data_IF_418745818055
#
_entry.id   IF_418745818055
#
_cell.length_a   1.000
_cell.length_b   1.000
_cell.length_c   1.000
_cell.angle_alpha   90.00
_cell.angle_beta   90.00
_cell.angle_gamma   90.00
#
_symmetry.space_group_name_H-M   'P 1'
#
loop_
_entity.id
_entity.type
_entity.pdbx_description
1 polymer ?
#
# COMPACT_ATOMS: atom_id res chain seq x y z
N UNK A 1 22.21 2.75 28.10
CA UNK A 1 21.70 3.41 27.40
C UNK A 1 19.87 3.34 28.05
N UNK A 2 19.44 4.81 28.05
CA UNK A 2 18.37 4.51 29.00
C UNK A 2 17.25 4.60 27.59
N UNK A 3 16.52 3.52 27.81
CA UNK A 3 15.56 3.06 26.39
C UNK A 3 14.32 4.48 26.77
N UNK A 4 14.08 5.31 26.00
CA UNK A 4 12.82 6.18 26.09
C UNK A 4 11.73 5.53 25.30
N UNK A 5 11.02 5.21 26.50
CA UNK A 5 9.57 4.97 25.65
C UNK A 5 8.87 5.91 24.54
N UNK A 6 8.32 5.21 23.28
CA UNK A 6 7.84 5.72 22.07
C UNK A 6 6.39 5.83 22.44
N UNK A 7 5.53 6.26 21.64
CA UNK A 7 4.17 6.36 22.00
C UNK A 7 4.15 5.53 20.98
N UNK A 8 3.43 4.56 20.87
CA UNK A 8 2.51 3.43 19.74
C UNK A 8 2.28 4.03 18.28
N UNK A 9 2.32 3.43 17.43
CA UNK A 9 2.16 4.04 15.77
C UNK A 9 1.59 2.42 15.58
N UNK A 10 0.31 3.18 14.68
CA UNK A 10 -0.53 2.10 13.95
C UNK A 10 0.10 1.97 12.83
N UNK A 11 0.86 0.99 12.25
CA UNK A 11 1.28 0.44 11.41
C UNK A 11 0.55 0.05 10.26
N UNK A 12 -0.42 -0.51 10.40
CA UNK A 12 -1.60 -1.19 9.49
C UNK A 12 -3.09 -0.72 9.93
N UNK A 13 -3.94 -0.52 8.45
CA UNK A 13 -5.43 -0.79 9.07
C UNK A 13 -6.25 -1.62 8.02
N UNK A 14 -7.00 -1.74 8.55
CA UNK A 14 -8.07 -2.84 7.99
C UNK A 14 -9.16 -1.65 6.90
N UNK A 15 -9.21 -1.96 5.51
CA UNK A 15 -10.00 -0.55 4.86
C UNK A 15 -11.54 -1.36 3.97
N UNK A 16 -11.31 -2.94 3.99
CA UNK A 16 -12.79 -4.22 3.97
C UNK A 16 -13.96 -3.48 4.84
N UNK A 17 -14.90 -3.79 4.36
CA UNK A 17 -15.95 -3.68 5.28
C UNK A 17 -16.25 -5.56 5.94
N UNK A 18 -17.09 -5.07 7.07
CA UNK A 18 -17.55 -6.72 7.03
C UNK A 18 -17.78 -7.72 6.25
N UNK A 19 -17.86 -9.02 6.05
CA UNK A 19 -18.31 -10.16 5.66
C UNK A 19 -17.57 -10.33 3.89
N UNK A 20 -16.60 -9.33 3.87
CA UNK A 20 -15.78 -9.57 2.16
C UNK A 20 -14.73 -10.86 2.59
N UNK A 21 -14.97 -11.22 1.29
CA UNK A 21 -14.11 -12.55 1.02
C UNK A 21 -12.53 -11.98 0.88
N UNK A 22 -12.15 -11.05 0.66
CA UNK A 22 -11.26 -10.22 0.11
C UNK A 22 -10.40 -8.76 1.46
N UNK A 23 -9.21 -9.44 2.11
CA UNK A 23 -9.07 -8.21 3.34
C UNK A 23 -7.79 -7.30 2.17
N UNK A 24 -8.07 -6.00 2.79
CA UNK A 24 -7.83 -4.89 2.13
C UNK A 24 -7.16 -4.02 3.73
N UNK A 25 -5.67 -3.99 3.74
CA UNK A 25 -5.27 -3.17 4.46
C UNK A 25 -4.38 -1.57 4.09
N UNK A 26 -4.45 -0.72 4.28
CA UNK A 26 -3.14 0.02 4.12
C UNK A 26 -2.55 0.58 5.17
N UNK A 27 -0.86 0.47 4.64
CA UNK A 27 0.05 0.66 5.65
C UNK A 27 0.67 2.24 5.89
N UNK A 28 1.26 2.51 7.00
CA UNK A 28 2.26 3.77 7.63
C UNK A 28 2.90 4.09 6.18
N UNK A 29 3.60 3.23 5.73
CA UNK A 29 4.99 3.36 4.53
C UNK A 29 4.01 3.79 3.16
N UNK A 30 2.66 4.00 3.17
CA UNK A 30 2.23 3.71 1.59
C UNK A 30 2.19 2.57 1.06
N UNK A 31 2.26 1.31 1.42
CA UNK A 31 1.93 0.14 1.33
C UNK A 31 0.32 -0.44 1.40
N UNK A 32 -0.56 -0.68 0.13
CA UNK A 32 -1.57 -1.26 0.21
C UNK A 32 -1.75 -2.68 -0.27
N UNK A 33 -2.10 -3.39 0.71
CA UNK A 33 -2.20 -4.82 0.34
C UNK A 33 -3.89 -5.39 0.11
N UNK A 34 -3.79 -6.72 -1.14
CA UNK A 34 -5.20 -7.08 -1.46
C UNK A 34 -4.86 -8.52 -1.16
N UNK A 35 -5.40 -9.07 0.00
CA UNK A 35 -5.37 -10.47 0.07
C UNK A 35 -6.66 -10.83 0.40
N UNK A 36 -6.68 -12.30 0.09
CA UNK A 36 -7.40 -13.31 0.02
C UNK A 36 -8.09 -13.89 1.68
N UNK A 37 -9.14 -13.85 2.15
CA UNK A 37 -9.55 -14.36 3.12
C UNK A 37 -9.54 -16.20 2.89
N UNK A 38 -8.85 -16.58 3.37
CA UNK A 38 -8.80 -17.96 3.37
C UNK A 38 -8.83 -18.77 5.36
N UNK A 39 -9.98 -19.89 4.88
CA UNK A 39 -9.85 -20.34 6.43
C UNK A 39 -8.77 -21.35 6.55
N UNK A 40 -8.18 -21.50 7.44
CA UNK A 40 -7.05 -22.10 8.02
C UNK A 40 -7.49 -23.38 8.47
N UNK A 41 -7.54 -24.30 7.70
CA UNK A 41 -7.75 -25.71 8.25
C UNK A 41 -7.23 -26.62 8.33
N UNK A 42 -5.72 -26.70 9.33
CA UNK A 42 -4.50 -27.21 8.87
C UNK A 42 -3.72 -27.22 9.99
N UNK A 43 -3.81 -25.99 10.63
CA UNK A 43 -2.66 -25.99 11.51
C UNK A 43 -1.25 -25.05 11.29
N UNK A 44 -1.56 -24.62 9.49
CA UNK A 44 0.17 -24.27 9.28
C UNK A 44 -0.71 -22.76 9.31
N UNK A 45 0.58 -22.04 9.05
CA UNK A 45 0.67 -20.34 9.38
C UNK A 45 -0.13 -20.14 8.05
N UNK A 46 -1.01 -19.25 8.20
CA UNK A 46 -2.21 -18.64 6.86
C UNK A 46 -0.95 -17.57 6.10
N UNK A 47 -0.20 -16.83 6.42
CA UNK A 47 0.66 -15.80 5.76
C UNK A 47 1.38 -17.03 4.55
N UNK A 48 1.53 -18.16 4.61
CA UNK A 48 2.55 -18.85 4.15
C UNK A 48 1.94 -19.46 3.07
N UNK A 49 0.74 -19.52 2.87
CA UNK A 49 -0.44 -20.34 1.74
C UNK A 49 -1.18 -18.96 1.08
N UNK A 50 -1.88 -18.19 1.69
CA UNK A 50 -2.30 -17.15 1.23
C UNK A 50 -1.94 -16.07 0.18
N UNK A 51 -2.09 -16.01 -0.87
CA UNK A 51 -2.24 -15.33 -2.02
C UNK A 51 -2.76 -14.26 -2.25
N UNK A 52 -1.68 -13.12 -2.50
CA UNK A 52 -1.63 -11.62 -2.42
C UNK A 52 -1.46 -10.73 -3.53
N UNK A 53 -2.19 -9.77 -3.73
CA UNK A 53 -1.21 -8.40 -4.14
C UNK A 53 -1.57 -7.24 -3.65
N UNK A 54 -0.82 -6.23 -4.54
CA UNK A 54 -0.39 -5.18 -3.62
C UNK A 54 0.04 -3.67 -4.48
N UNK A 55 0.22 -2.68 -3.54
CA UNK A 55 0.66 -1.60 -4.32
C UNK A 55 1.81 -1.07 -3.25
N UNK A 56 2.69 -0.76 -3.33
CA UNK A 56 3.35 0.17 -2.41
C UNK A 56 4.17 1.48 -2.97
N UNK A 57 3.71 2.54 -3.22
CA UNK A 57 4.13 3.76 -3.32
C UNK A 57 5.24 4.47 -3.22
N UNK A 58 6.25 4.97 -3.48
CA UNK A 58 7.27 5.10 -3.23
C UNK A 58 7.87 6.69 -3.39
N UNK A 59 8.84 7.42 -3.24
CA UNK A 59 9.77 8.56 -3.40
C UNK A 59 10.72 8.49 -4.38
N UNK A 60 10.43 8.79 -5.57
CA UNK A 60 10.73 9.08 -6.43
C UNK A 60 11.23 7.17 -7.03
N UNK A 61 12.42 7.09 -7.88
CA UNK A 61 12.44 6.08 -8.61
C UNK A 61 12.77 4.62 -7.77
N UNK A 62 12.49 4.69 -6.20
CA UNK A 62 12.67 3.34 -5.82
C UNK A 62 13.05 3.89 -3.83
N UNK A 63 12.50 4.50 -3.30
CA UNK A 63 12.41 5.10 -1.67
C UNK A 63 11.51 4.53 -1.49
N UNK A 64 11.26 4.09 -0.27
CA UNK A 64 10.25 3.58 0.62
C UNK A 64 10.11 4.78 1.68
N UNK A 65 8.39 5.12 2.00
CA UNK A 65 8.06 6.38 3.11
C UNK A 65 8.84 6.16 4.48
N UNK A 66 9.08 6.56 4.86
CA UNK A 66 9.44 7.01 6.49
C UNK A 66 7.96 6.70 7.54
N UNK A 67 7.90 5.60 7.84
CA UNK A 67 6.74 5.59 8.37
C UNK A 67 6.48 5.86 9.94
N UNK A 68 7.20 6.60 10.17
CA UNK A 68 7.34 7.30 11.53
C UNK A 68 7.06 8.75 11.34
N UNK A 69 7.29 9.36 9.99
CA UNK A 69 7.13 10.23 10.06
C UNK A 69 5.34 10.52 9.56
N UNK A 70 4.80 9.39 9.54
CA UNK A 70 3.37 9.28 8.53
C UNK A 70 2.75 9.55 9.80
N UNK A 71 1.32 10.61 9.54
CA UNK A 71 0.15 11.09 9.70
C UNK A 71 -1.03 10.10 9.25
N UNK A 72 -1.21 9.54 10.12
CA UNK A 72 -2.84 8.63 9.92
C UNK A 72 -3.97 9.93 10.07
N UNK A 73 -4.90 10.15 9.44
CA UNK A 73 -6.11 10.70 9.83
C UNK A 73 -7.49 9.81 9.87
N UNK A 74 -8.41 10.18 10.41
CA UNK A 74 -9.92 10.11 10.02
C UNK A 74 -10.44 11.08 9.83
N UNK A 75 -11.52 10.24 9.26
CA UNK A 75 -12.33 11.29 9.27
C UNK A 75 -13.36 12.15 10.31
N UNK A 76 -13.51 13.26 10.07
CA UNK A 76 -14.52 13.42 11.25
C UNK A 76 -15.87 13.05 11.31
N UNK A 77 -16.41 12.95 9.81
CA UNK A 77 -17.97 12.24 9.76
C UNK A 77 -17.90 10.51 9.80
N UNK A 78 -16.73 9.90 10.78
CA UNK A 78 -17.12 8.64 11.01
C UNK A 78 -16.52 7.39 9.75
N UNK A 79 -16.52 8.01 8.45
CA UNK A 79 -16.32 7.34 7.02
C UNK A 79 -14.90 6.81 7.71
N UNK A 80 -14.62 5.12 7.03
CA UNK A 80 -13.49 4.91 7.66
C UNK A 80 -12.47 4.94 5.97
N UNK A 81 -12.20 5.98 5.81
CA UNK A 81 -11.28 6.93 4.73
C UNK A 81 -10.24 6.89 5.78
N UNK A 82 -9.03 5.70 5.61
CA UNK A 82 -8.31 6.06 5.84
C UNK A 82 -7.03 6.67 5.25
N UNK A 83 -6.10 7.80 5.67
CA UNK A 83 -5.40 8.48 5.18
C UNK A 83 -4.24 8.34 5.51
N UNK A 84 -2.94 8.34 4.77
CA UNK A 84 -1.75 8.58 5.09
C UNK A 84 -1.09 9.77 4.26
N UNK A 85 -0.84 10.31 5.28
CA UNK A 85 0.14 11.75 4.86
C UNK A 85 1.41 11.75 4.96
N UNK A 86 2.48 11.98 3.70
CA UNK A 86 4.33 11.92 3.85
C UNK A 86 4.54 13.52 3.15
N UNK A 87 5.54 13.49 3.42
CA UNK A 87 6.29 14.88 2.80
C UNK A 87 7.38 14.20 2.10
N UNK A 88 7.28 14.47 0.83
CA UNK A 88 8.46 14.45 -0.15
C UNK A 88 8.82 15.80 -0.45
N UNK A 89 10.21 15.92 0.02
CA UNK A 89 10.70 17.37 -0.51
C UNK A 89 9.95 18.31 -0.11
N UNK A 90 9.45 18.96 -1.49
CA UNK A 90 8.52 20.20 -0.98
C UNK A 90 7.06 19.82 -1.21
N UNK A 91 6.77 18.37 -1.58
CA UNK A 91 5.31 17.97 -1.74
C UNK A 91 4.94 17.20 -1.13
N UNK A 92 3.55 17.72 -0.09
CA UNK A 92 2.75 16.65 0.72
C UNK A 92 2.05 15.69 -0.15
N UNK A 93 2.10 14.28 -0.11
CA UNK A 93 1.63 13.27 -0.76
C UNK A 93 0.48 12.57 0.65
N UNK A 94 -1.10 12.51 0.08
CA UNK A 94 -2.16 12.32 0.75
C UNK A 94 -2.86 11.13 -0.24
N UNK A 95 -2.75 9.72 0.87
CA UNK A 95 -3.09 8.84 0.30
C UNK A 95 -4.46 8.38 0.97
N UNK A 96 -5.57 7.97 0.35
CA UNK A 96 -6.62 7.38 0.91
C UNK A 96 -6.98 6.48 0.11
N UNK A 97 -7.30 5.83 1.11
CA UNK A 97 -8.54 4.38 0.37
C UNK A 97 -9.64 3.54 0.92
N UNK A 98 -10.84 2.90 0.62
CA UNK A 98 -11.91 2.75 0.78
C UNK A 98 -12.14 1.23 0.00
N UNK A 99 -13.22 0.64 0.58
CA UNK A 99 -13.90 -0.55 -0.09
C UNK A 99 -15.16 0.05 -0.45
N UNK A 100 -15.50 -1.10 -1.78
CA UNK A 100 -17.10 -0.76 -1.87
C UNK A 100 -17.66 -2.40 -0.89
N UNK A 101 -18.95 -2.38 -0.72
CA UNK A 101 -19.52 -2.86 0.10
C UNK A 101 -19.89 -4.25 -0.44
N UNK A 102 -19.26 -5.03 -1.32
CA UNK A 102 -19.01 -6.18 -2.21
C UNK A 102 -18.31 -7.39 -1.66
N UNK A 103 -19.06 -8.38 -1.72
CA UNK A 103 -18.18 -9.86 -1.36
C UNK A 103 -16.84 -9.83 -1.47
N UNK A 104 -16.90 -9.41 -2.92
CA UNK A 104 -15.07 -9.23 -3.53
C UNK A 104 -15.63 -8.09 -3.95
N UNK A 105 -14.73 -7.04 -2.95
CA UNK A 105 -14.64 -5.95 -3.05
C UNK A 105 -13.61 -5.07 -4.16
N UNK A 106 -14.11 -3.62 -4.69
CA UNK A 106 -13.27 -3.65 -5.76
C UNK A 106 -12.65 -1.94 -4.31
N UNK A 107 -11.51 -1.94 -4.06
CA UNK A 107 -10.45 -1.12 -3.68
C UNK A 107 -10.39 0.04 -4.58
N UNK A 108 -10.67 1.73 -3.86
CA UNK A 108 -10.67 2.59 -4.73
C UNK A 108 -9.48 3.73 -4.00
N UNK A 109 -8.35 4.10 -4.25
CA UNK A 109 -7.58 4.70 -4.39
C UNK A 109 -7.16 5.73 -4.27
N UNK A 110 -6.99 6.94 -4.02
CA UNK A 110 -7.21 8.31 -4.13
C UNK A 110 -5.57 8.80 -3.79
N UNK A 111 -4.65 9.47 -4.73
CA UNK A 111 -3.48 10.31 -4.27
C UNK A 111 -3.58 11.56 -4.40
N UNK A 112 -3.61 12.64 -3.42
CA UNK A 112 -2.96 13.97 -3.21
C UNK A 112 -2.21 14.54 -3.13
N UNK A 113 -1.51 14.88 -4.57
CA UNK A 113 -0.15 15.86 -4.44
C UNK A 113 -0.87 16.96 -4.37
N UNK A 114 0.41 17.63 -3.08
CA UNK A 114 0.16 19.07 -3.01
C UNK A 114 1.40 19.56 -2.84
N UNK A 115 1.71 20.84 -3.98
CA UNK A 115 2.77 21.43 -4.01
C UNK A 115 2.63 22.56 -2.86
N UNK A 116 3.87 22.70 -1.66
CA UNK A 116 3.95 23.30 -0.20
C UNK A 116 4.71 24.70 -0.48
N UNK A 117 4.99 25.22 -1.46
CA UNK A 117 5.77 26.05 -2.56
C UNK A 117 4.84 27.00 -3.04
N UNK A 118 5.70 27.87 -3.93
CA UNK A 118 5.15 28.91 -4.63
C UNK A 118 6.05 28.35 -6.05
N UNK A 119 6.84 27.55 -6.04
CA UNK A 119 7.59 27.09 -7.06
C UNK A 119 7.54 25.98 -7.70
N UNK A 120 7.50 26.11 -9.41
CA UNK A 120 7.42 24.53 -9.88
C UNK A 120 8.15 23.80 -9.26
N UNK A 121 7.46 22.75 -8.98
CA UNK A 121 7.83 21.02 -8.88
C UNK A 121 7.92 20.14 -10.17
N UNK A 122 9.39 19.75 -10.13
CA UNK A 122 9.55 18.37 -11.21
C UNK A 122 9.79 17.06 -10.23
N UNK A 123 8.96 16.42 -9.60
CA UNK A 123 9.14 15.41 -8.80
C UNK A 123 8.30 14.20 -9.30
N UNK A 124 8.93 12.97 -9.20
CA UNK A 124 8.17 11.77 -9.18
C UNK A 124 7.83 11.14 -8.05
N UNK A 125 6.48 11.11 -7.88
CA UNK A 125 6.16 9.46 -7.28
C UNK A 125 5.96 8.26 -8.04
N UNK A 126 6.65 7.33 -7.92
CA UNK A 126 6.60 6.04 -8.05
C UNK A 126 5.55 4.88 -7.21
N UNK A 127 5.39 3.89 -8.10
CA UNK A 127 4.21 3.37 -6.60
C UNK A 127 5.11 1.03 -7.34
N UNK A 128 5.05 0.35 -6.79
CA UNK A 128 5.15 -1.03 -7.36
C UNK A 128 4.02 -1.67 -7.67
N UNK A 129 3.67 -2.72 -8.31
CA UNK A 129 3.05 -3.41 -8.01
C UNK A 129 3.56 -4.97 -7.96
N UNK A 130 3.38 -5.84 -7.16
CA UNK A 130 3.23 -7.37 -6.43
C UNK A 130 2.26 -8.25 -6.61
N UNK A 131 2.39 -9.59 -6.58
CA UNK A 131 1.53 -10.12 -6.37
C UNK A 131 2.58 -11.31 -5.76
N UNK A 132 2.05 -12.34 -4.87
CA UNK A 132 2.90 -13.16 -3.99
C UNK A 132 2.15 -13.82 -2.93
N UNK A 133 2.99 -14.13 -2.21
CA UNK A 133 2.16 -14.81 -1.13
C UNK A 133 2.35 -13.72 0.35
N UNK A 134 1.70 -13.76 1.33
CA UNK A 134 0.57 -12.82 1.65
C UNK A 134 2.30 -12.16 2.63
N UNK A 135 2.82 -13.62 3.17
CA UNK A 135 4.01 -13.27 4.24
C UNK A 135 5.09 -12.61 3.80
N UNK A 136 5.24 -12.76 2.31
CA UNK A 136 6.39 -12.45 1.33
C UNK A 136 6.06 -10.69 1.27
N UNK A 137 4.85 -10.20 1.33
CA UNK A 137 4.71 -8.88 0.77
C UNK A 137 4.40 -8.09 1.87
N UNK A 138 4.36 -8.55 3.28
CA UNK A 138 3.85 -8.04 4.24
C UNK A 138 5.01 -8.21 5.15
N UNK A 139 6.33 -8.70 4.85
CA UNK A 139 7.52 -8.64 4.82
C UNK A 139 7.97 -9.50 6.83
N UNK A 140 7.09 -10.29 7.08
CA UNK A 140 7.01 -11.17 8.46
C UNK A 140 6.64 -9.92 9.46
N UNK A 141 5.89 -9.25 9.11
CA UNK A 141 4.89 -8.31 10.16
C UNK A 141 3.60 -9.13 9.94
N UNK A 142 3.01 -10.34 10.60
CA UNK A 142 1.98 -10.81 10.77
C UNK A 142 1.77 -9.96 11.83
N UNK A 143 0.21 -10.38 12.26
CA UNK A 143 -0.84 -10.02 13.39
C UNK A 143 0.30 -10.16 14.61
N UNK A 144 1.69 -9.79 14.89
CA UNK A 144 1.86 -10.02 16.12
C UNK A 144 2.67 -9.07 16.39
N UNK A 145 3.18 -8.58 17.86
CA UNK A 145 3.82 -7.93 18.41
C UNK A 145 5.44 -7.93 18.39
N UNK A 146 5.61 -7.82 16.85
CA UNK A 146 7.09 -7.69 16.12
C UNK A 146 7.27 -6.25 16.34
N UNK A 147 8.95 -5.86 16.06
CA UNK A 147 9.25 -4.72 15.40
C UNK A 147 8.57 -4.57 13.94
N UNK A 148 8.39 -3.34 13.91
CA UNK A 148 8.07 -3.49 12.54
C UNK A 148 9.38 -2.73 11.63
N UNK A 149 9.93 -3.09 10.56
CA UNK A 149 10.96 -2.56 9.79
C UNK A 149 10.92 -2.62 8.37
N UNK A 150 9.93 -1.47 7.62
CA UNK A 150 9.37 -2.18 6.13
C UNK A 150 10.86 -1.94 5.54
N UNK A 151 10.90 -2.91 4.28
CA UNK A 151 11.95 -3.27 3.98
C UNK A 151 11.78 -3.27 1.92
N UNK A 152 11.59 -1.76 1.62
CA UNK A 152 11.22 -1.57 0.06
C UNK A 152 12.10 -2.76 -0.71
N UNK A 153 13.18 -3.25 -0.44
CA UNK A 153 14.14 -4.04 -1.64
C UNK A 153 13.27 -5.59 -1.84
N UNK A 154 12.54 -6.20 -0.38
CA UNK A 154 11.78 -7.40 -1.03
C UNK A 154 10.93 -7.18 -1.87
N UNK A 155 10.35 -6.53 -2.44
CA UNK A 155 9.46 -6.19 -3.66
C UNK A 155 10.09 -5.72 -4.72
N UNK A 156 11.46 -5.08 -4.67
CA UNK A 156 12.37 -4.97 -5.93
C UNK A 156 12.58 -6.19 -6.20
N UNK A 157 13.27 -6.95 -5.59
CA UNK A 157 13.48 -8.61 -5.46
C UNK A 157 12.62 -9.08 -6.23
N UNK A 158 12.09 -8.95 -5.41
CA UNK A 158 10.21 -9.82 -6.30
C UNK A 158 10.03 -9.40 -8.18
N UNK A 159 9.96 -10.77 -8.49
CA UNK A 159 9.44 -10.07 -9.65
C UNK A 159 8.50 -9.63 -10.48
N UNK A 160 7.72 -8.77 -11.03
CA UNK A 160 6.49 -8.37 -11.20
C UNK A 160 6.01 -9.38 -12.57
N UNK A 161 4.64 -9.63 -12.66
CA UNK A 161 4.26 -10.54 -13.71
C UNK A 161 2.94 -9.84 -14.53
N UNK A 162 3.23 -8.12 -13.50
CA UNK A 162 2.19 -7.29 -13.80
C UNK A 162 2.71 -6.97 -15.38
N UNK A 163 1.63 -6.78 -16.43
CA UNK A 163 2.22 -5.97 -17.50
C UNK A 163 0.64 -4.49 -17.83
N UNK A 164 1.65 -3.32 -18.27
CA UNK A 164 0.55 -2.21 -18.33
C UNK A 164 0.49 -1.85 -19.99
N UNK A 165 -1.25 -1.97 -20.19
CA UNK A 165 -1.51 -1.29 -21.25
C UNK A 165 -2.23 -0.21 -21.38
N UNK A 166 -1.77 1.06 -21.70
CA UNK A 166 -2.26 2.39 -20.96
C UNK A 166 -2.40 2.71 -19.85
N UNK A 167 -3.38 2.91 -19.26
CA UNK A 167 -3.95 3.18 -17.97
C UNK A 167 -4.06 2.03 -17.21
N UNK A 168 -4.37 0.96 -17.81
CA UNK A 168 -4.78 -0.62 -16.74
C UNK A 168 -3.53 -0.96 -16.61
N UNK A 169 -2.87 -1.81 -15.49
CA UNK A 169 -2.44 -2.48 -15.38
C UNK A 169 -3.25 -3.83 -14.87
N UNK A 170 -2.34 -5.45 -15.64
CA UNK A 170 -3.14 -6.42 -15.28
C UNK A 170 -2.00 -7.73 -14.85
N UNK A 171 -2.61 -8.20 -14.08
CA UNK A 171 -1.97 -9.61 -13.82
C UNK A 171 -3.31 -10.97 -13.70
N UNK A 172 -2.88 -11.89 -14.95
CA UNK A 172 -4.42 -12.38 -14.91
C UNK A 172 -5.86 -11.48 -14.83
N UNK A 173 -6.62 -11.92 -13.89
CA UNK A 173 -8.17 -11.74 -13.50
C UNK A 173 -7.81 -10.33 -12.89
N UNK A 174 -6.59 -9.86 -12.24
CA UNK A 174 -6.46 -8.91 -11.56
C UNK A 174 -6.29 -7.37 -12.22
N UNK A 175 -6.87 -6.58 -11.69
CA UNK A 175 -6.16 -5.54 -12.33
C UNK A 175 -6.46 -3.90 -11.51
N UNK A 176 -5.20 -2.46 -11.94
CA UNK A 176 -5.52 -1.70 -11.54
C UNK A 176 -6.10 -0.72 -12.67
N UNK A 177 -6.70 0.16 -12.70
CA UNK A 177 -7.14 1.60 -13.60
C UNK A 177 -6.77 2.51 -13.19
N UNK A 178 -5.67 3.45 -13.54
CA UNK A 178 -4.90 4.39 -13.34
C UNK A 178 -6.23 5.89 -13.80
N UNK A 179 -6.29 6.60 -13.03
CA UNK A 179 -6.92 8.13 -13.76
C UNK A 179 -5.97 9.42 -12.80
N UNK A 180 -5.18 9.79 -14.19
CA UNK A 180 -4.01 10.68 -13.38
C UNK A 180 -4.52 11.75 -14.06
N UNK A 181 -4.38 13.34 -13.77
CA UNK A 181 -3.76 14.31 -14.16
C UNK A 181 -2.81 14.97 -14.21
N UNK A 182 -2.05 13.97 -14.20
CA UNK A 182 -0.47 13.61 -14.54
C UNK A 182 -0.04 13.12 -15.46
N UNK A 183 1.57 13.07 -16.11
CA UNK A 183 1.93 11.97 -16.46
C UNK A 183 2.05 10.83 -16.52
N UNK A 184 1.92 9.67 -16.28
CA UNK A 184 1.73 8.41 -15.98
C UNK A 184 3.24 7.14 -16.85
N UNK A 185 3.40 6.44 -16.44
CA UNK A 185 4.50 5.80 -16.86
C UNK A 185 4.35 3.87 -16.36
N UNK A 186 4.62 3.04 -16.93
CA UNK A 186 4.85 1.89 -16.37
C UNK A 186 5.67 1.15 -16.97
N UNK A 187 6.88 0.71 -16.43
CA UNK A 187 8.22 -0.12 -16.63
C UNK A 187 7.17 -1.90 -16.60
N UNK A 188 6.69 -2.43 -17.82
CA UNK A 188 6.70 -4.05 -17.64
C UNK A 188 7.57 -5.35 -17.39
N UNK A 189 8.86 -4.62 -17.36
CA UNK A 189 10.17 -4.98 -17.37
C UNK A 189 10.07 -5.87 -15.28
N UNK A 190 10.08 -4.17 -14.94
CA UNK A 190 10.52 -4.24 -13.07
C UNK A 190 8.92 -4.32 -12.83
N UNK A 191 7.54 -3.79 -13.21
CA UNK A 191 6.76 -3.54 -12.69
C UNK A 191 6.40 -2.59 -11.47
N UNK A 192 6.91 -1.46 -11.88
CA UNK A 192 7.15 0.20 -11.41
C UNK A 192 6.77 1.13 -12.29
#
# INVERSE_FOLDING_TARGET
>A
MESKWLRPITTRRYIHCPKTERMFTIWSEGKIIFGEMMESFDGKKYWDEVPCSGIWFTDGDKNQFDFKKTVNHFREDGIPVHSVEHNINDIKVNIEAITNVCRKPTCFIKVTLTNTTKKDINEKLGFFVRSGLEGTLVYGAPDNYTSYNPDINVWKEHKSDWTADDKVIRNGEEFITVKSNFAFTFDNKNGY
#
